data_IF_161875818918
#
_entry.id   IF_161875818918
#
_cell.length_a   1.000
_cell.length_b   1.000
_cell.length_c   1.000
_cell.angle_alpha   90.00
_cell.angle_beta   90.00
_cell.angle_gamma   90.00
#
_symmetry.space_group_name_H-M   'P 1'
#
loop_
_entity.id
_entity.type
_entity.pdbx_description
1 polymer ?
#
# COMPACT_ATOMS: atom_id res chain seq x y z
N UNK A 1 6.86 26.01 31.26
CA UNK A 1 7.27 24.55 31.07
C UNK A 1 6.23 23.08 31.09
N UNK A 2 6.28 23.29 29.46
CA UNK A 2 5.09 21.65 28.86
C UNK A 2 5.06 21.34 27.56
N UNK A 3 6.72 21.02 27.97
CA UNK A 3 7.44 20.32 26.62
C UNK A 3 7.94 18.70 26.83
N UNK A 4 7.15 17.87 27.60
CA UNK A 4 7.56 16.73 28.32
C UNK A 4 7.08 15.52 28.30
N UNK A 5 5.96 15.29 27.42
CA UNK A 5 4.65 14.03 27.43
C UNK A 5 4.79 13.62 26.24
N UNK A 6 5.26 14.11 25.03
CA UNK A 6 4.96 13.10 24.00
C UNK A 6 6.64 12.86 23.59
N UNK A 7 6.74 11.36 23.79
CA UNK A 7 7.45 10.83 23.28
C UNK A 7 7.57 10.82 21.66
N UNK A 8 9.26 11.12 21.27
CA UNK A 8 9.63 11.09 19.70
C UNK A 8 9.08 10.17 19.27
N UNK A 9 7.79 10.22 18.17
CA UNK A 9 7.45 9.35 17.20
C UNK A 9 8.69 8.58 16.20
N UNK A 10 8.63 6.92 16.79
CA UNK A 10 9.94 6.69 16.11
C UNK A 10 9.53 6.35 14.48
N UNK A 11 9.74 7.22 14.06
CA UNK A 11 9.96 7.45 12.08
C UNK A 11 10.83 6.26 11.71
N UNK A 12 10.01 4.90 11.79
CA UNK A 12 10.32 3.66 11.40
C UNK A 12 10.16 3.52 9.98
N UNK A 13 9.38 4.65 9.15
CA UNK A 13 9.33 4.89 7.62
C UNK A 13 10.51 5.25 7.00
N UNK A 14 11.41 3.61 7.09
CA UNK A 14 12.25 4.01 6.35
C UNK A 14 12.08 3.62 4.52
N UNK A 15 12.15 5.51 3.63
CA UNK A 15 11.85 5.38 2.97
C UNK A 15 12.60 4.50 2.02
N UNK A 16 12.35 3.35 1.19
CA UNK A 16 12.53 2.64 0.22
C UNK A 16 13.97 3.27 -1.00
N UNK A 17 15.11 3.40 -0.99
CA UNK A 17 16.22 4.39 -1.26
C UNK A 17 15.91 4.31 -2.97
N UNK A 18 15.84 2.54 -3.34
CA UNK A 18 15.21 2.58 -4.80
C UNK A 18 14.32 1.41 -4.95
N UNK A 19 13.09 1.84 -4.92
CA UNK A 19 12.00 0.69 -5.48
C UNK A 19 12.29 0.13 -6.66
N UNK A 20 12.12 -1.14 -6.85
CA UNK A 20 12.48 -2.07 -8.00
C UNK A 20 11.77 -1.71 -9.21
N UNK A 21 11.60 -1.68 -10.77
CA UNK A 21 10.65 -1.30 -11.71
C UNK A 21 9.32 -2.00 -11.41
N UNK A 22 8.19 -1.08 -11.23
CA UNK A 22 6.59 -1.39 -11.42
C UNK A 22 6.14 -3.08 -12.12
N UNK A 23 6.76 -3.13 -13.51
CA UNK A 23 7.16 -4.73 -14.34
C UNK A 23 7.75 -5.94 -13.43
N UNK A 24 8.84 -5.52 -13.10
CA UNK A 24 9.72 -6.46 -12.22
C UNK A 24 9.03 -6.98 -10.94
N UNK A 25 8.09 -6.11 -10.17
CA UNK A 25 7.91 -6.34 -8.90
C UNK A 25 6.61 -6.49 -8.58
N UNK A 26 5.08 -5.69 -9.28
CA UNK A 26 3.61 -5.52 -9.20
C UNK A 26 2.99 -5.94 -10.07
N UNK A 27 3.42 -6.08 -11.29
CA UNK A 27 2.72 -7.00 -12.28
C UNK A 27 2.23 -8.00 -12.52
N UNK A 28 1.49 -8.76 -12.17
CA UNK A 28 0.96 -10.22 -12.55
C UNK A 28 1.16 -10.65 -11.22
N UNK A 29 0.91 -9.84 -9.75
CA UNK A 29 1.29 -10.47 -8.64
C UNK A 29 0.04 -9.90 -7.46
N UNK A 30 -0.67 -10.56 -6.94
CA UNK A 30 -1.42 -10.44 -6.63
C UNK A 30 -1.15 -8.95 -5.04
N UNK A 31 -2.02 -8.19 -5.66
CA UNK A 31 -1.78 -6.90 -4.65
C UNK A 31 -3.10 -6.94 -2.99
N UNK A 32 -2.29 -6.67 -2.26
CA UNK A 32 -3.02 -6.31 -0.61
C UNK A 32 -4.39 -5.44 -0.59
N UNK A 33 -5.47 -5.86 -0.75
CA UNK A 33 -6.54 -4.35 -0.21
C UNK A 33 -5.75 -3.97 1.18
N UNK A 34 -6.22 -2.43 1.00
CA UNK A 34 -6.52 -1.94 1.90
C UNK A 34 -8.11 -0.98 2.70
N UNK A 35 -8.33 -1.59 3.20
CA UNK A 35 -9.38 -1.14 3.56
C UNK A 35 -9.65 0.37 4.90
N UNK A 36 -10.84 0.72 5.07
CA UNK A 36 -10.82 1.78 5.95
C UNK A 36 -11.61 1.09 7.16
N UNK A 37 -11.33 0.27 7.71
CA UNK A 37 -12.19 -0.90 8.70
C UNK A 37 -12.28 -2.07 8.26
N UNK A 38 -13.08 -2.84 9.57
CA UNK A 38 -13.55 -4.60 9.43
C UNK A 38 -14.96 -4.38 8.10
N UNK A 39 -15.20 -3.77 8.36
CA UNK A 39 -16.63 -3.84 8.25
C UNK A 39 -16.39 -4.28 6.18
N UNK A 40 -15.43 -3.83 6.00
CA UNK A 40 -15.62 -3.81 4.31
C UNK A 40 -14.63 -5.08 3.80
N UNK A 41 -14.05 -5.22 4.79
CA UNK A 41 -12.97 -6.44 3.99
C UNK A 41 -13.22 -7.41 3.71
N UNK A 42 -14.38 -8.10 3.29
CA UNK A 42 -15.36 -8.88 2.47
C UNK A 42 -15.23 -8.62 0.67
N UNK A 43 -15.15 -7.46 0.67
CA UNK A 43 -15.68 -6.85 -0.79
C UNK A 43 -14.54 -6.21 -1.12
N UNK A 44 -13.45 -6.52 -1.93
CA UNK A 44 -12.17 -5.56 -2.67
C UNK A 44 -13.06 -4.71 -3.71
N UNK A 45 -14.04 -4.38 -3.65
CA UNK A 45 -14.49 -3.27 -4.64
C UNK A 45 -14.74 -1.86 -3.45
N UNK A 46 -14.42 -2.13 -2.51
CA UNK A 46 -14.39 -0.93 -1.40
C UNK A 46 -13.26 -0.87 -0.62
N UNK A 47 -12.07 -1.29 -1.26
CA UNK A 47 -11.18 -1.13 -0.95
C UNK A 47 -10.75 0.31 -1.46
N UNK A 48 -10.47 0.92 -0.36
CA UNK A 48 -8.96 1.99 -0.62
C UNK A 48 -8.40 2.47 -1.83
N UNK A 49 -7.02 1.70 -1.60
CA UNK A 49 -6.22 1.32 -2.33
C UNK A 49 -5.43 -0.29 -2.14
N UNK A 50 -4.39 -0.74 -2.92
CA UNK A 50 -3.55 -1.90 -2.93
C UNK A 50 -2.57 -1.67 -2.79
N UNK A 51 -1.58 -2.66 -2.06
CA UNK A 51 -0.17 -2.11 -1.70
C UNK A 51 0.26 -4.05 -2.18
N UNK A 52 1.46 -3.75 -2.62
CA UNK A 52 2.32 -4.86 -3.10
C UNK A 52 2.94 -5.14 -1.85
N UNK A 53 2.86 -5.97 -1.84
CA UNK A 53 3.61 -6.80 -0.14
C UNK A 53 5.59 -6.64 -0.46
N UNK A 54 5.38 -7.06 -1.95
CA UNK A 54 7.01 -7.47 -1.82
C UNK A 54 8.35 -5.58 -1.54
N UNK A 55 7.00 -4.31 -2.36
CA UNK A 55 8.15 -3.69 -2.38
C UNK A 55 7.49 -2.62 -1.32
N UNK A 56 5.95 -2.50 -0.96
CA UNK A 56 5.68 -1.67 -0.02
C UNK A 56 4.51 -0.36 -0.46
N UNK A 57 4.65 -1.03 -2.48
CA UNK A 57 4.17 0.60 -3.43
C UNK A 57 2.70 0.44 -3.19
N UNK A 58 2.23 1.62 -3.22
CA UNK A 58 0.51 2.02 -3.39
C UNK A 58 0.21 1.88 -4.52
N UNK A 59 -0.98 1.55 -4.67
CA UNK A 59 -1.72 1.69 -6.09
C UNK A 59 -3.36 2.05 -5.78
N UNK A 60 -4.30 3.17 -6.47
CA UNK A 60 -5.36 3.39 -6.05
C UNK A 60 -5.91 2.01 -7.03
N UNK A 61 -7.42 1.94 -6.94
CA UNK A 61 -8.05 1.21 -7.03
C UNK A 61 -8.81 0.82 -8.37
N UNK A 62 -8.82 2.24 -9.49
CA UNK A 62 -8.51 2.31 -10.69
C UNK A 62 -7.49 1.70 -11.20
N UNK A 63 -5.78 1.55 -10.49
CA UNK A 63 -5.33 1.19 -11.36
C UNK A 63 -5.16 -0.54 -11.38
N UNK A 64 -6.42 -1.00 -10.25
CA UNK A 64 -6.27 -2.59 -10.19
C UNK A 64 -7.67 -3.05 -10.35
N UNK A 65 -7.20 -4.12 -11.50
CA UNK A 65 -8.80 -5.04 -11.74
C UNK A 65 -8.27 -7.04 -10.84
N UNK A 66 -9.12 -7.15 -9.84
CA UNK A 66 -8.89 -8.29 -9.26
C UNK A 66 -8.04 -8.46 -8.56
N UNK A 67 -7.61 -7.65 -7.91
CA UNK A 67 -6.25 -7.36 -7.08
C UNK A 67 -4.72 -7.57 -7.72
N UNK A 68 -4.91 -7.19 -8.99
CA UNK A 68 -3.69 -7.28 -9.92
C UNK A 68 -3.65 -5.73 -10.34
N UNK A 69 -2.33 -5.25 -11.19
CA UNK A 69 -2.30 -3.81 -11.82
C UNK A 69 -3.01 -4.07 -13.41
N UNK A 70 -3.18 -3.54 -13.67
CA UNK A 70 -4.28 -2.35 -15.23
C UNK A 70 -3.47 -2.46 -16.37
N UNK A 71 -2.14 -1.96 -15.68
CA UNK A 71 -1.45 -1.28 -16.77
C UNK A 71 0.02 -1.26 -16.18
N UNK A 72 1.00 -2.37 -17.50
CA UNK A 72 2.50 -1.99 -17.08
C UNK A 72 2.83 -1.09 -17.77
N UNK A 73 3.34 -0.09 -17.58
CA UNK A 73 4.07 1.18 -18.18
C UNK A 73 5.72 1.10 -17.33
#
# INVERSE_FOLDING_TARGET
MLTKIFGRAKMSYRPVAKQPPRSACCVGRDLMPRWRGPQVMEDDTKAMGFVCHKCGREYLPEDVKGRRLVRDE
#
